data_IF_621680215959
#
_entry.id   IF_621680215959
#
_cell.length_a   1.000
_cell.length_b   1.000
_cell.length_c   1.000
_cell.angle_alpha   90.00
_cell.angle_beta   90.00
_cell.angle_gamma   90.00
#
_symmetry.space_group_name_H-M   'P 1'
#
loop_
_entity.id
_entity.type
_entity.pdbx_description
1 polymer ?
#
# COMPACT_ATOMS: atom_id res chain seq x y z
N UNK A 1 0.10 35.23 55.48
CA UNK A 1 -0.37 33.75 55.40
C UNK A 1 -1.77 33.80 55.57
N UNK A 2 -2.59 33.30 54.78
CA UNK A 2 -3.35 32.24 56.04
C UNK A 2 -3.34 31.21 54.66
N UNK A 3 -3.95 29.74 54.86
CA UNK A 3 -4.35 28.27 54.67
C UNK A 3 -4.38 28.54 53.63
N UNK A 4 -4.45 27.58 52.31
CA UNK A 4 -5.16 27.03 51.15
C UNK A 4 -5.70 25.36 51.63
N UNK A 5 -6.85 25.44 51.85
CA UNK A 5 -7.13 23.85 52.36
C UNK A 5 -7.28 22.94 50.97
N UNK A 6 -6.29 22.00 51.55
CA UNK A 6 -6.58 20.74 50.84
C UNK A 6 -7.59 19.43 50.29
N UNK A 7 -8.20 19.61 49.13
CA UNK A 7 -9.46 19.19 48.77
C UNK A 7 -9.05 17.84 48.17
N UNK A 8 -9.78 16.54 48.65
CA UNK A 8 -9.20 15.43 48.22
C UNK A 8 -9.28 15.16 46.65
N UNK A 9 -9.35 14.29 46.30
CA UNK A 9 -9.63 14.27 44.60
C UNK A 9 -11.28 13.76 44.84
N UNK A 10 -11.83 13.94 43.30
CA UNK A 10 -13.04 13.43 43.08
C UNK A 10 -13.03 11.68 43.31
N UNK A 11 -14.19 11.16 43.35
CA UNK A 11 -14.20 9.50 42.95
C UNK A 11 -14.52 9.34 41.73
N UNK A 12 -13.73 8.55 41.18
CA UNK A 12 -13.37 7.39 39.76
C UNK A 12 -15.02 7.95 39.41
N UNK A 13 -15.23 8.37 38.29
CA UNK A 13 -16.95 8.49 37.76
C UNK A 13 -17.15 6.96 36.88
N UNK A 14 -18.32 6.43 37.19
CA UNK A 14 -18.21 5.53 36.70
C UNK A 14 -18.59 5.71 35.38
N UNK A 15 -18.42 4.75 34.11
CA UNK A 15 -18.30 4.81 32.65
C UNK A 15 -19.65 5.15 32.70
N UNK A 16 -20.28 5.75 31.40
CA UNK A 16 -21.80 6.12 31.47
C UNK A 16 -22.79 5.20 30.54
N UNK A 17 -23.72 5.17 31.02
CA UNK A 17 -24.56 3.98 30.92
C UNK A 17 -24.40 3.71 29.48
N UNK A 18 -24.42 3.99 28.68
CA UNK A 18 -24.07 3.62 27.27
C UNK A 18 -22.84 2.84 27.24
N UNK A 19 -21.88 2.65 27.87
CA UNK A 19 -20.69 2.33 27.49
C UNK A 19 -20.60 0.84 28.12
N UNK A 20 -21.06 0.91 29.56
CA UNK A 20 -21.89 -0.41 29.68
C UNK A 20 -22.54 -1.00 29.27
N UNK A 21 -23.59 -0.37 28.84
CA UNK A 21 -24.32 -1.68 27.72
C UNK A 21 -23.80 -2.47 26.72
N UNK A 22 -23.16 -1.31 25.89
CA UNK A 22 -22.33 -1.91 24.84
C UNK A 22 -21.27 -2.96 25.54
N UNK A 23 -20.68 -2.82 26.87
CA UNK A 23 -19.62 -4.39 27.51
C UNK A 23 -20.61 -5.25 27.14
N UNK A 24 -21.44 -5.50 28.32
CA UNK A 24 -22.22 -6.24 28.42
C UNK A 24 -23.20 -7.44 27.04
N UNK A 25 -23.26 -6.12 26.52
CA UNK A 25 -24.07 -6.75 24.64
C UNK A 25 -22.91 -7.28 24.03
N UNK A 26 -21.38 -6.63 24.08
CA UNK A 26 -20.24 -7.55 23.44
C UNK A 26 -19.69 -8.94 24.47
N UNK A 27 -19.79 -8.52 25.62
CA UNK A 27 -19.85 -9.77 26.87
C UNK A 27 -20.88 -11.06 26.20
N UNK A 28 -21.92 -10.69 26.16
CA UNK A 28 -23.39 -11.79 25.63
C UNK A 28 -22.78 -11.85 24.65
N UNK A 29 -22.47 -11.48 23.36
CA UNK A 29 -21.99 -11.52 21.82
C UNK A 29 -20.99 -12.55 21.97
N UNK A 30 -19.95 -12.33 22.44
CA UNK A 30 -18.81 -13.45 22.93
C UNK A 30 -19.08 -14.74 23.51
N UNK A 31 -20.14 -14.99 24.62
CA UNK A 31 -20.50 -16.03 25.48
C UNK A 31 -21.27 -17.17 24.20
N UNK A 32 -22.24 -16.24 23.64
CA UNK A 32 -23.21 -16.77 22.52
C UNK A 32 -22.12 -17.36 21.24
N UNK A 33 -21.13 -16.15 20.84
CA UNK A 33 -20.58 -17.10 19.66
C UNK A 33 -19.67 -18.28 20.42
N UNK A 34 -19.10 -18.32 21.35
CA UNK A 34 -18.51 -19.70 22.07
C UNK A 34 -19.50 -20.34 21.81
N UNK A 35 -20.55 -20.80 22.82
CA UNK A 35 -21.41 -22.01 23.03
C UNK A 35 -21.77 -21.98 21.19
N UNK A 36 -22.02 -21.16 20.70
CA UNK A 36 -22.87 -21.46 19.15
C UNK A 36 -21.49 -22.54 18.31
N UNK A 37 -20.22 -21.65 18.54
CA UNK A 37 -18.91 -22.37 17.70
C UNK A 37 -18.40 -23.95 18.37
N UNK A 38 -18.73 -24.14 19.84
CA UNK A 38 -18.55 -25.25 20.87
C UNK A 38 -20.33 -26.46 19.82
N UNK A 39 -21.41 -25.90 19.56
CA UNK A 39 -22.83 -26.53 19.35
C UNK A 39 -22.12 -26.79 17.88
N UNK A 40 -21.57 -26.04 16.56
CA UNK A 40 -21.37 -26.23 15.85
C UNK A 40 -20.14 -27.54 15.41
N UNK A 41 -19.25 -27.26 16.16
CA UNK A 41 -18.37 -28.38 16.12
C UNK A 41 -18.84 -29.80 16.52
N UNK A 42 -19.54 -29.97 17.68
CA UNK A 42 -20.75 -30.97 17.82
C UNK A 42 -21.34 -31.63 16.58
N UNK A 43 -22.13 -30.67 15.85
CA UNK A 43 -23.54 -31.04 14.79
C UNK A 43 -22.52 -31.47 13.46
N UNK A 44 -21.67 -30.67 13.60
CA UNK A 44 -20.53 -30.84 12.12
C UNK A 44 -19.36 -31.70 12.15
N UNK A 45 -18.75 -31.84 13.23
CA UNK A 45 -17.45 -32.71 13.48
C UNK A 45 -16.12 -31.80 13.15
N UNK A 46 -16.71 -30.51 12.47
CA UNK A 46 -15.40 -29.89 12.18
C UNK A 46 -15.07 -28.40 13.26
N UNK A 47 -13.98 -28.35 12.84
CA UNK A 47 -13.16 -26.93 14.13
C UNK A 47 -13.66 -25.37 13.15
N UNK A 48 -13.36 -24.80 13.62
CA UNK A 48 -13.74 -23.23 13.47
C UNK A 48 -12.66 -23.10 11.39
N UNK A 49 -11.54 -23.52 11.61
CA UNK A 49 -10.77 -23.43 10.82
C UNK A 49 -10.76 -24.05 9.27
N UNK A 50 -11.51 -25.69 9.68
CA UNK A 50 -11.86 -26.15 9.05
C UNK A 50 -13.22 -25.78 8.24
N UNK A 51 -13.75 -25.12 9.38
CA UNK A 51 -15.17 -24.14 8.46
C UNK A 51 -14.85 -23.01 7.63
N UNK A 52 -13.47 -22.47 8.04
CA UNK A 52 -13.23 -20.94 7.46
C UNK A 52 -12.68 -21.46 6.17
N UNK A 53 -11.65 -22.22 5.90
CA UNK A 53 -11.33 -22.69 4.80
C UNK A 53 -12.02 -23.66 3.94
N UNK A 54 -13.16 -24.35 4.01
CA UNK A 54 -14.33 -24.70 3.29
C UNK A 54 -15.00 -23.48 3.09
N UNK A 55 -15.35 -22.99 3.24
CA UNK A 55 -16.96 -21.83 3.52
C UNK A 55 -16.53 -20.58 2.46
N UNK A 56 -14.48 -20.28 2.34
CA UNK A 56 -14.19 -19.27 1.74
C UNK A 56 -13.40 -19.33 1.08
N UNK A 57 -13.48 -18.85 -0.25
CA UNK A 57 -12.35 -18.79 -1.28
C UNK A 57 -10.98 -18.42 -1.16
N UNK A 58 -10.08 -18.90 -2.08
CA UNK A 58 -8.89 -18.28 -1.71
C UNK A 58 -8.91 -16.54 -1.37
N UNK A 59 -8.01 -16.04 -0.39
CA UNK A 59 -8.03 -14.66 -0.72
C UNK A 59 -8.13 -13.69 0.58
N UNK A 60 -8.21 -12.53 0.73
CA UNK A 60 -8.30 -11.91 2.05
C UNK A 60 -9.38 -12.49 2.99
N UNK A 61 -10.51 -12.60 2.36
CA UNK A 61 -11.68 -13.02 3.26
C UNK A 61 -11.55 -14.70 3.88
N UNK A 62 -11.07 -15.48 3.73
CA UNK A 62 -10.27 -16.47 4.08
C UNK A 62 -9.20 -16.20 5.01
N UNK A 63 -8.09 -15.64 4.44
CA UNK A 63 -6.73 -14.98 5.31
C UNK A 63 -7.25 -14.03 6.51
N UNK A 64 -8.16 -13.10 6.59
CA UNK A 64 -8.60 -12.47 7.55
C UNK A 64 -9.10 -13.14 8.32
N UNK A 65 -9.89 -14.18 8.61
CA UNK A 65 -10.96 -15.11 9.40
C UNK A 65 -10.11 -15.99 10.00
N UNK A 66 -8.93 -16.40 9.10
CA UNK A 66 -7.71 -17.64 9.75
C UNK A 66 -7.72 -16.86 10.70
N UNK A 67 -6.50 -15.43 10.78
CA UNK A 67 -5.76 -14.74 11.48
C UNK A 67 -6.59 -14.58 12.12
N UNK A 68 -7.82 -13.48 12.58
CA UNK A 68 -8.81 -13.39 13.72
C UNK A 68 -9.06 -14.86 14.69
N UNK A 69 -9.17 -15.92 14.13
CA UNK A 69 -9.50 -17.13 14.69
C UNK A 69 -8.08 -17.43 15.26
N UNK A 70 -6.96 -17.36 14.51
CA UNK A 70 -5.87 -17.53 15.37
C UNK A 70 -5.13 -16.83 16.59
N UNK A 71 -5.21 -15.32 16.50
CA UNK A 71 -5.26 -14.57 17.16
C UNK A 71 -6.02 -14.31 18.36
N UNK A 72 -7.16 -14.46 18.36
CA UNK A 72 -8.30 -14.72 19.29
C UNK A 72 -8.71 -16.44 20.28
N UNK A 73 -7.65 -16.95 19.81
CA UNK A 73 -7.78 -18.43 20.24
C UNK A 73 -7.19 -18.23 21.91
N UNK A 74 -7.74 -19.31 22.64
CA UNK A 74 -7.38 -19.20 23.70
C UNK A 74 -6.18 -20.47 24.10
N UNK A 75 -5.80 -20.62 23.06
CA UNK A 75 -4.69 -21.77 23.31
C UNK A 75 -3.03 -20.39 22.66
N UNK A 76 -2.48 -20.83 23.23
CA UNK A 76 -1.10 -20.06 22.78
C UNK A 76 -0.22 -20.50 21.85
N UNK A 77 -0.11 -21.60 21.71
CA UNK A 77 0.49 -22.23 20.30
C UNK A 77 -0.23 -21.43 19.10
N UNK A 78 -1.73 -21.31 19.20
CA UNK A 78 -2.91 -21.04 17.72
C UNK A 78 -2.46 -19.28 17.68
N UNK A 79 -1.39 -18.79 19.12
CA UNK A 79 -1.77 -17.26 18.86
C UNK A 79 -0.21 -17.09 18.46
N UNK A 80 0.48 -17.94 18.70
CA UNK A 80 1.94 -17.76 18.47
C UNK A 80 1.78 -18.13 16.58
N UNK A 81 1.49 -18.36 16.41
CA UNK A 81 1.24 -19.04 14.71
C UNK A 81 1.13 -17.56 13.71
N UNK A 82 0.89 -16.70 14.10
CA UNK A 82 0.65 -15.52 13.31
C UNK A 82 1.85 -14.67 13.75
N UNK A 83 2.67 -15.00 14.14
CA UNK A 83 4.11 -14.16 14.90
C UNK A 83 5.53 -15.13 14.24
N UNK A 84 4.91 -16.44 14.16
CA UNK A 84 6.63 -17.26 13.60
C UNK A 84 7.17 -16.48 12.11
N UNK A 85 8.32 -17.14 12.07
CA UNK A 85 9.14 -16.72 10.73
C UNK A 85 8.50 -17.67 9.47
N UNK A 86 8.40 -17.19 8.24
CA UNK A 86 8.56 -17.88 6.98
C UNK A 86 8.76 -19.51 6.98
N UNK A 87 9.94 -20.29 7.24
CA UNK A 87 10.36 -21.10 7.22
C UNK A 87 9.53 -21.95 8.17
N UNK A 88 9.25 -21.27 9.40
CA UNK A 88 8.40 -22.24 10.23
C UNK A 88 7.09 -22.03 10.47
N UNK A 89 6.75 -22.08 8.52
CA UNK A 89 5.07 -22.36 8.62
C UNK A 89 4.80 -23.67 8.41
N UNK A 90 5.39 -24.14 7.71
CA UNK A 90 4.85 -26.11 7.45
C UNK A 90 5.02 -26.57 9.25
N UNK A 91 5.99 -26.57 9.88
CA UNK A 91 5.96 -27.10 11.26
C UNK A 91 4.45 -26.35 11.87
N UNK A 92 4.54 -24.99 12.27
CA UNK A 92 3.56 -24.90 12.37
C UNK A 92 2.21 -25.13 12.05
N UNK A 93 1.70 -25.81 10.72
CA UNK A 93 0.29 -26.31 10.35
C UNK A 93 0.31 -27.84 10.89
N UNK A 94 1.45 -28.09 10.89
CA UNK A 94 1.12 -29.69 12.12
C UNK A 94 1.13 -30.06 12.91
N UNK A 95 1.66 -28.60 13.79
CA UNK A 95 1.72 -28.18 15.42
C UNK A 95 -0.18 -28.11 15.11
N UNK A 96 -0.62 -27.35 14.59
CA UNK A 96 -2.15 -26.48 14.11
C UNK A 96 -3.26 -27.80 14.17
N UNK A 97 -2.36 -28.74 12.90
CA UNK A 97 -3.14 -29.81 12.58
C UNK A 97 -3.54 -30.76 13.78
N UNK A 98 -2.68 -31.21 14.46
CA UNK A 98 -2.38 -32.01 15.77
C UNK A 98 -3.12 -31.53 17.07
N UNK A 99 -2.94 -30.44 17.11
CA UNK A 99 -3.52 -29.50 18.69
C UNK A 99 -5.34 -29.36 18.01
N UNK A 100 -5.42 -29.20 16.99
CA UNK A 100 -7.10 -29.59 16.86
C UNK A 100 -7.58 -30.89 16.56
N UNK A 101 -6.68 -32.08 16.23
CA UNK A 101 -6.90 -33.76 16.04
C UNK A 101 -7.43 -33.72 15.03
N UNK A 102 -6.86 -33.06 13.61
CA UNK A 102 -7.47 -32.96 12.35
C UNK A 102 -6.42 -34.11 11.64
N UNK A 103 -6.90 -34.97 11.00
CA UNK A 103 -6.47 -36.01 10.09
C UNK A 103 -6.38 -35.20 9.06
N UNK A 104 -4.83 -35.24 8.37
CA UNK A 104 -4.07 -34.84 7.44
C UNK A 104 -4.64 -35.89 6.21
N UNK A 105 -4.60 -36.90 5.72
CA UNK A 105 -4.52 -38.02 4.82
C UNK A 105 -6.04 -37.73 4.08
N UNK A 106 -7.53 -37.77 5.40
CA UNK A 106 -8.42 -37.60 5.02
C UNK A 106 -9.14 -35.48 4.13
N UNK A 107 -7.88 -34.69 4.86
CA UNK A 107 -8.28 -33.04 4.65
C UNK A 107 -7.26 -32.50 3.91
N UNK A 108 -6.43 -33.32 2.83
CA UNK A 108 -5.31 -32.38 2.17
C UNK A 108 -5.81 -30.83 1.93
N UNK A 109 -6.48 -30.73 1.24
CA UNK A 109 -7.14 -29.09 0.50
C UNK A 109 -6.88 -28.04 2.48
N UNK A 110 -7.03 -28.78 3.38
CA UNK A 110 -6.77 -27.92 4.35
C UNK A 110 -5.58 -27.22 4.71
N UNK A 111 -4.82 -28.27 4.45
CA UNK A 111 -2.98 -27.90 4.66
C UNK A 111 -2.56 -26.69 4.11
N UNK A 112 -3.18 -27.39 2.89
CA UNK A 112 -2.89 -26.54 1.06
C UNK A 112 -3.72 -24.87 1.56
N UNK A 113 -4.87 -24.84 2.24
CA UNK A 113 -5.13 -23.41 2.90
C UNK A 113 -4.64 -22.64 3.80
N UNK A 114 -4.53 -23.60 4.77
CA UNK A 114 -3.97 -22.93 6.37
C UNK A 114 -2.41 -22.65 5.71
N UNK A 115 -1.37 -23.80 4.80
CA UNK A 115 -0.61 -22.69 4.50
C UNK A 115 -0.41 -21.28 3.49
N UNK A 116 -0.95 -21.22 2.77
CA UNK A 116 -1.35 -19.60 1.82
C UNK A 116 -1.87 -18.81 2.68
N UNK A 117 -2.43 -19.28 3.33
CA UNK A 117 -2.98 -17.89 4.36
C UNK A 117 -2.25 -17.80 5.76
N UNK A 118 -1.49 -18.44 6.52
CA UNK A 118 -0.25 -18.23 6.94
C UNK A 118 0.89 -17.81 6.87
N UNK A 119 1.46 -18.22 5.34
CA UNK A 119 2.43 -17.18 4.57
C UNK A 119 1.86 -15.74 4.31
N UNK A 120 0.56 -15.69 3.86
CA UNK A 120 0.02 -14.40 3.84
C UNK A 120 0.19 -13.52 4.70
N UNK A 121 -0.11 -13.71 5.85
CA UNK A 121 0.11 -13.34 7.64
C UNK A 121 0.82 -12.68 8.07
N UNK A 122 2.27 -14.35 7.83
CA UNK A 122 3.77 -13.77 8.26
C UNK A 122 4.63 -12.57 7.31
N UNK A 123 4.02 -13.15 5.90
CA UNK A 123 4.77 -12.32 5.01
C UNK A 123 3.77 -10.79 5.14
N UNK A 124 3.26 -10.32 5.58
CA UNK A 124 2.47 -9.10 5.75
C UNK A 124 3.18 -8.60 6.47
N UNK A 125 3.51 -9.06 7.81
CA UNK A 125 4.71 -8.68 9.10
C UNK A 125 5.82 -8.65 8.54
N UNK A 126 6.35 -9.18 7.90
CA UNK A 126 7.49 -9.09 7.12
C UNK A 126 7.72 -7.93 6.54
N UNK A 127 7.07 -7.67 5.71
CA UNK A 127 6.15 -6.30 4.98
C UNK A 127 6.30 -5.36 5.83
N UNK A 128 5.83 -5.06 6.54
CA UNK A 128 5.72 -4.42 7.81
C UNK A 128 6.86 -3.60 8.08
N UNK A 129 7.84 -4.90 8.84
CA UNK A 129 9.33 -4.53 9.02
C UNK A 129 10.00 -4.06 8.15
N UNK A 130 10.24 -4.14 6.90
CA UNK A 130 11.15 -4.12 5.49
C UNK A 130 10.24 -2.92 5.34
N UNK A 131 9.36 -2.52 4.94
CA UNK A 131 8.89 -0.91 4.88
C UNK A 131 9.07 -0.30 6.05
N UNK A 132 8.94 -0.40 6.91
CA UNK A 132 9.63 0.36 8.05
C UNK A 132 11.19 0.72 8.35
N UNK A 133 11.61 -0.24 7.90
CA UNK A 133 13.21 0.24 7.96
C UNK A 133 13.45 0.98 6.90
N UNK A 134 13.05 0.43 5.58
CA UNK A 134 13.32 1.73 4.43
C UNK A 134 12.87 3.31 4.77
N UNK A 135 11.76 2.95 5.76
CA UNK A 135 10.72 4.67 5.64
C UNK A 135 11.99 5.12 6.95
N UNK A 136 12.45 4.85 7.80
CA UNK A 136 13.45 5.22 9.00
C UNK A 136 15.13 5.49 8.29
N UNK A 137 15.24 4.79 7.56
CA UNK A 137 16.56 4.72 6.61
C UNK A 137 17.30 6.23 5.97
N UNK A 138 17.73 7.18 6.28
CA UNK A 138 17.64 8.60 5.93
C UNK A 138 18.71 8.37 4.44
N UNK A 139 17.92 8.99 3.95
CA UNK A 139 19.23 9.70 2.20
C UNK A 139 20.36 10.10 3.01
N UNK A 140 21.44 9.29 2.44
CA UNK A 140 22.79 9.28 2.74
C UNK A 140 23.15 9.71 1.17
N UNK A 141 24.51 11.27 1.23
CA UNK A 141 25.20 11.66 0.27
C UNK A 141 26.10 11.11 0.28
N UNK A 142 26.92 10.02 0.97
CA UNK A 142 28.45 9.70 1.33
C UNK A 142 27.90 8.08 1.12
N UNK A 143 27.07 7.77 0.99
CA UNK A 143 26.82 6.52 0.23
C UNK A 143 26.33 5.60 -0.93
N UNK A 144 27.51 5.80 -1.90
CA UNK A 144 27.22 5.44 -3.38
C UNK A 144 26.05 4.75 -3.75
N UNK A 145 25.72 3.61 -2.98
CA UNK A 145 24.33 2.71 -3.71
C UNK A 145 23.17 4.14 -3.22
N UNK A 146 23.07 4.83 -2.54
CA UNK A 146 22.22 5.78 -2.22
C UNK A 146 22.30 6.98 -3.77
N UNK A 147 23.22 7.39 -4.03
CA UNK A 147 23.72 8.50 -5.07
C UNK A 147 23.26 7.73 -6.24
N UNK A 148 23.51 6.59 -6.34
CA UNK A 148 23.44 5.61 -7.48
C UNK A 148 21.94 5.55 -8.06
N UNK A 149 21.17 5.21 -6.73
CA UNK A 149 19.77 4.88 -6.55
C UNK A 149 19.05 6.16 -7.58
N UNK A 150 19.43 7.50 -6.82
CA UNK A 150 18.68 8.88 -7.57
C UNK A 150 19.37 9.15 -8.35
N UNK A 151 20.66 8.75 -8.74
CA UNK A 151 21.32 9.35 -9.98
C UNK A 151 20.09 8.61 -11.26
N UNK A 152 19.73 7.43 -10.93
CA UNK A 152 19.25 6.49 -11.78
C UNK A 152 18.03 6.55 -11.97
N UNK A 153 17.06 7.48 -11.13
CA UNK A 153 15.80 8.11 -10.99
C UNK A 153 15.80 9.23 -12.30
N UNK A 154 17.25 9.65 -11.83
CA UNK A 154 16.93 11.24 -13.11
C UNK A 154 17.46 10.36 -14.66
N UNK A 155 17.75 9.68 -14.76
CA UNK A 155 18.23 9.19 -15.90
C UNK A 155 17.22 8.50 -16.16
N UNK A 156 16.15 7.67 -16.18
CA UNK A 156 15.04 7.17 -16.52
C UNK A 156 13.78 8.23 -16.56
N UNK A 157 13.92 9.35 -15.79
CA UNK A 157 12.83 10.64 -16.19
C UNK A 157 13.07 11.27 -17.09
N UNK A 158 14.02 11.47 -17.37
CA UNK A 158 15.00 12.50 -18.14
C UNK A 158 16.20 12.13 -18.51
N UNK A 159 16.04 11.02 -19.50
CA UNK A 159 17.19 11.02 -20.39
C UNK A 159 18.12 11.55 -21.71
N UNK A 160 17.53 12.45 -21.80
CA UNK A 160 17.89 13.77 -22.48
C UNK A 160 18.71 14.87 -22.28
N UNK A 161 18.58 14.55 -20.82
CA UNK A 161 19.41 15.72 -19.78
C UNK A 161 19.88 15.51 -19.05
N UNK A 162 21.21 15.28 -18.91
CA UNK A 162 22.71 14.59 -17.65
C UNK A 162 22.10 15.94 -16.72
N UNK A 163 22.78 15.49 -15.73
CA UNK A 163 22.80 16.67 -14.22
C UNK A 163 24.08 17.08 -15.09
N UNK A 164 24.08 18.57 -14.47
CA UNK A 164 25.34 19.17 -14.63
C UNK A 164 26.35 18.95 -13.29
N UNK A 165 25.48 18.45 -12.08
CA UNK A 165 26.15 17.80 -11.17
C UNK A 165 24.89 17.55 -9.66
N UNK A 166 25.67 16.53 -8.89
CA UNK A 166 24.55 16.13 -8.01
C UNK A 166 23.85 17.73 -7.06
N UNK A 167 24.23 18.49 -6.70
CA UNK A 167 23.55 19.24 -6.30
C UNK A 167 23.30 20.77 -7.35
N UNK A 168 21.87 20.34 -8.05
CA UNK A 168 21.62 21.85 -8.93
C UNK A 168 20.02 21.99 -9.13
N UNK A 169 20.13 23.09 -9.96
CA UNK A 169 18.48 23.39 -9.77
C UNK A 169 17.80 22.46 -10.71
N UNK A 170 18.60 21.54 -11.59
CA UNK A 170 17.45 20.81 -12.15
C UNK A 170 16.97 19.73 -11.71
N UNK A 171 17.01 19.51 -10.30
CA UNK A 171 16.29 18.63 -9.58
C UNK A 171 14.71 18.81 -9.19
N UNK A 172 14.32 20.35 -9.72
CA UNK A 172 12.98 21.05 -9.74
C UNK A 172 12.51 20.94 -10.98
N UNK A 173 12.53 20.07 -12.04
CA UNK A 173 12.31 19.79 -12.97
C UNK A 173 11.46 18.49 -12.81
N UNK A 174 12.08 17.62 -12.03
CA UNK A 174 10.94 16.19 -11.98
C UNK A 174 10.16 16.54 -10.50
N UNK A 175 10.23 17.37 -10.04
CA UNK A 175 8.99 18.39 -8.58
C UNK A 175 9.77 18.17 -7.14
N UNK A 176 11.21 17.58 -7.23
CA UNK A 176 12.09 18.27 -6.05
C UNK A 176 12.28 19.55 -5.68
N UNK A 177 12.33 19.68 -3.96
CA UNK A 177 12.27 20.93 -3.94
C UNK A 177 13.52 21.15 -3.79
N UNK A 178 14.05 22.77 -4.50
CA UNK A 178 15.09 23.15 -4.19
C UNK A 178 16.24 22.34 -5.13
N UNK A 179 17.35 22.56 -4.79
CA UNK A 179 18.45 22.07 -5.85
C UNK A 179 19.26 20.35 -5.17
N UNK A 180 18.77 20.13 -3.75
CA UNK A 180 19.03 18.72 -3.19
C UNK A 180 17.93 18.02 -3.02
N UNK A 181 17.57 16.94 -3.21
CA UNK A 181 16.96 15.96 -2.88
C UNK A 181 16.88 15.91 -1.73
N UNK A 182 17.85 15.45 -0.97
CA UNK A 182 18.47 15.11 0.26
C UNK A 182 17.82 15.65 1.27
N UNK A 183 16.85 16.87 0.97
CA UNK A 183 16.10 17.19 2.12
C UNK A 183 14.52 17.18 1.96
N UNK A 184 14.01 16.71 1.55
CA UNK A 184 12.69 15.97 0.41
C UNK A 184 12.70 14.71 1.12
N UNK A 185 13.98 13.54 1.52
CA UNK A 185 13.65 12.30 1.62
C UNK A 185 13.30 12.18 3.32
N UNK A 186 13.31 13.44 3.99
CA UNK A 186 12.73 13.11 5.66
C UNK A 186 11.99 12.58 6.00
N UNK A 187 11.12 12.43 5.94
CA UNK A 187 9.42 11.66 6.20
C UNK A 187 9.53 10.82 6.01
N UNK A 188 10.09 10.15 4.33
CA UNK A 188 9.97 8.63 4.02
C UNK A 188 11.46 8.21 3.90
N UNK A 189 12.40 8.98 4.35
CA UNK A 189 13.59 8.09 4.15
C UNK A 189 13.65 7.67 2.42
N UNK A 190 14.62 6.48 2.55
CA UNK A 190 14.75 5.60 1.16
C UNK A 190 13.33 4.82 0.70
N UNK A 191 12.81 4.91 1.33
CA UNK A 191 11.57 4.45 0.95
C UNK A 191 10.66 5.26 -0.19
N UNK A 192 10.77 6.72 0.02
CA UNK A 192 10.34 7.42 -0.74
C UNK A 192 10.97 7.50 -2.25
N UNK A 193 12.64 7.42 -2.14
CA UNK A 193 13.09 7.20 -3.25
C UNK A 193 13.06 5.67 -4.28
N UNK A 194 12.79 4.90 -3.13
CA UNK A 194 12.93 3.22 -4.22
C UNK A 194 11.40 3.38 -4.60
N UNK A 195 10.32 3.44 -3.97
CA UNK A 195 8.60 3.79 -4.30
C UNK A 195 8.63 4.73 -6.18
N UNK A 196 9.66 5.85 -6.05
CA UNK A 196 9.90 6.54 -6.95
C UNK A 196 10.45 5.90 -8.13
N UNK A 197 11.79 5.72 -8.09
CA UNK A 197 12.70 4.56 -8.96
C UNK A 197 11.82 3.56 -9.86
N UNK A 198 11.33 3.01 -8.73
CA UNK A 198 9.83 1.61 -9.02
C UNK A 198 9.09 2.08 -9.74
N UNK A 199 8.37 2.83 -9.63
CA UNK A 199 7.30 3.87 -10.68
C UNK A 199 8.14 3.90 -11.81
N UNK A 200 8.66 5.23 -11.21
CA UNK A 200 9.92 5.17 -12.96
C UNK A 200 10.57 4.33 -13.95
N UNK A 201 10.90 3.34 -13.52
CA UNK A 201 11.21 1.59 -13.94
C UNK A 201 10.20 1.12 -14.55
N UNK A 202 9.31 0.56 -13.76
CA UNK A 202 8.55 -0.61 -13.81
C UNK A 202 7.51 -0.18 -14.78
N UNK A 203 6.19 1.44 -14.43
CA UNK A 203 5.31 1.80 -15.37
C UNK A 203 5.88 3.35 -16.33
N UNK A 204 7.29 3.05 -16.92
CA UNK A 204 7.61 4.49 -17.17
C UNK A 204 6.93 5.26 -18.11
N UNK A 205 5.89 4.72 -19.01
CA UNK A 205 4.96 5.84 -19.70
C UNK A 205 3.89 6.33 -18.83
N UNK A 206 3.42 5.55 -17.88
CA UNK A 206 3.01 6.63 -17.35
C UNK A 206 3.55 7.21 -16.23
N UNK A 207 4.59 6.96 -15.76
CA UNK A 207 5.46 7.82 -15.17
C UNK A 207 6.08 9.27 -15.65
N UNK A 208 6.22 9.37 -16.82
CA UNK A 208 6.55 10.25 -17.58
C UNK A 208 5.78 10.93 -18.04
N UNK A 209 4.23 10.70 -18.21
CA UNK A 209 2.91 11.23 -18.31
C UNK A 209 2.58 11.95 -17.41
N UNK A 210 2.70 11.20 -16.20
CA UNK A 210 1.97 12.29 -14.94
C UNK A 210 3.23 13.02 -14.83
N UNK A 211 4.67 12.58 -15.23
CA UNK A 211 5.51 13.75 -15.08
C UNK A 211 5.09 15.03 -15.86
N UNK A 212 5.07 15.07 -17.13
CA UNK A 212 4.56 15.94 -18.07
C UNK A 212 3.38 16.47 -17.67
N UNK A 213 2.33 15.95 -17.46
CA UNK A 213 0.95 16.73 -17.16
C UNK A 213 1.44 17.54 -15.98
N UNK A 214 2.10 16.85 -14.95
CA UNK A 214 1.87 17.25 -13.77
C UNK A 214 3.26 18.89 -13.74
N UNK A 215 3.54 19.22 -15.42
CA UNK A 215 4.15 20.47 -15.71
C UNK A 215 3.61 21.72 -16.17
N UNK A 216 2.11 20.86 -16.86
CA UNK A 216 1.61 21.92 -18.08
C UNK A 216 1.11 22.97 -17.08
N UNK A 217 0.59 23.84 -17.31
CA UNK A 217 -0.16 25.37 -16.99
C UNK A 217 -1.68 24.73 -17.30
N UNK A 218 -2.85 25.39 -16.62
CA UNK A 218 -3.76 25.22 -16.97
C UNK A 218 -4.95 26.52 -17.81
N UNK A 219 -5.00 25.79 -18.96
CA UNK A 219 -5.48 26.88 -19.84
C UNK A 219 -7.12 26.79 -19.15
N UNK A 220 -7.65 27.81 -18.35
CA UNK A 220 -9.06 27.23 -17.77
C UNK A 220 -9.80 27.59 -18.93
N UNK A 221 -10.85 26.67 -19.98
CA UNK A 221 -12.04 26.95 -20.89
C UNK A 221 -12.65 27.71 -20.00
N UNK A 222 -13.04 28.82 -21.10
CA UNK A 222 -13.94 29.75 -20.78
C UNK A 222 -15.70 29.97 -20.04
N UNK A 223 -15.47 29.88 -18.82
CA UNK A 223 -16.67 30.31 -18.10
C UNK A 223 -17.17 31.86 -17.86
N UNK A 224 -16.56 32.20 -18.51
CA UNK A 224 -16.41 33.81 -18.88
C UNK A 224 -17.49 34.68 -19.91
N UNK A 225 -18.76 33.49 -20.12
CA UNK A 225 -19.88 33.54 -20.83
C UNK A 225 -20.60 34.65 -20.23
N UNK A 226 -20.80 34.94 -18.78
CA UNK A 226 -21.53 36.03 -18.33
C UNK A 226 -20.94 36.73 -16.95
N UNK A 227 -20.23 37.55 -17.61
CA UNK A 227 -19.99 39.10 -16.59
C UNK A 227 -19.99 39.67 -17.89
N UNK A 228 -21.41 40.48 -17.89
CA UNK A 228 -21.54 42.33 -18.47
C UNK A 228 -20.72 42.67 -17.52
N UNK A 229 -20.13 43.67 -18.14
CA UNK A 229 -18.62 44.54 -17.75
C UNK A 229 -19.37 45.74 -16.62
N UNK A 230 -20.86 45.82 -17.08
CA UNK A 230 -21.46 47.01 -16.21
C UNK A 230 -21.53 47.55 -14.70
N UNK A 231 -21.56 46.42 -14.01
CA UNK A 231 -21.52 46.43 -12.87
C UNK A 231 -20.73 46.15 -11.67
N UNK A 232 -19.74 47.20 -11.71
CA UNK A 232 -18.87 47.58 -10.88
C UNK A 232 -18.48 49.38 -10.69
N UNK A 233 -19.76 49.57 -10.27
CA UNK A 233 -19.32 50.68 -8.96
C UNK A 233 -19.73 50.27 -8.07
N UNK A 234 -19.40 50.82 -6.72
CA UNK A 234 -19.31 51.43 -5.21
C UNK A 234 -19.70 49.73 -4.52
N UNK A 235 -18.52 49.18 -3.84
CA UNK A 235 -18.74 49.65 -2.26
C UNK A 235 -17.62 49.06 -1.87
N UNK A 236 -17.59 49.55 -0.01
CA UNK A 236 -16.52 49.57 0.72
C UNK A 236 -16.11 48.49 1.70
N UNK A 237 -15.05 48.48 2.48
CA UNK A 237 -14.58 47.74 3.73
C UNK A 237 -15.65 47.39 4.48
N UNK A 238 -15.30 46.55 5.08
CA UNK A 238 -15.61 45.98 6.33
C UNK A 238 -14.97 44.49 6.95
N UNK A 239 -14.55 45.03 7.38
CA UNK A 239 -13.37 43.98 8.80
C UNK A 239 -13.80 42.75 9.67
N UNK A 240 -13.12 41.77 9.24
CA UNK A 240 -13.33 40.76 10.16
C UNK A 240 -11.93 40.29 11.59
N UNK A 241 -12.71 39.65 12.93
CA UNK A 241 -12.03 39.24 13.67
C UNK A 241 -11.27 38.30 13.96
N UNK A 242 -10.13 38.23 14.66
CA UNK A 242 -9.21 37.35 15.22
C UNK A 242 -9.44 36.05 16.19
N UNK A 243 -9.57 34.92 15.55
CA UNK A 243 -9.42 34.31 16.75
C UNK A 243 -7.98 32.92 16.61
N UNK A 244 -7.24 32.99 17.57
CA UNK A 244 -6.15 32.02 17.89
C UNK A 244 -6.77 30.96 18.84
N UNK A 245 -6.30 29.64 18.47
CA UNK A 245 -5.41 28.95 19.30
C UNK A 245 -5.33 27.48 19.28
N UNK A 246 -3.80 26.63 18.44
CA UNK A 246 -3.76 25.20 18.69
C UNK A 246 -3.88 24.37 17.80
N UNK A 247 -3.11 23.27 17.67
CA UNK A 247 -1.47 22.73 18.03
C UNK A 247 -0.88 22.73 16.94
N UNK A 248 0.17 22.79 16.27
CA UNK A 248 1.38 22.91 15.14
C UNK A 248 1.97 21.30 14.75
N UNK A 249 1.23 21.34 13.27
CA UNK A 249 2.44 20.08 12.88
C UNK A 249 1.98 20.75 11.06
N UNK A 250 2.36 20.45 10.45
CA UNK A 250 2.86 21.02 8.74
C UNK A 250 2.79 22.37 8.90
N UNK A 251 1.95 23.22 9.11
CA UNK A 251 2.23 24.90 8.73
C UNK A 251 3.61 25.42 8.70
N UNK A 252 4.30 24.94 9.18
CA UNK A 252 5.80 25.55 9.52
C UNK A 252 6.78 25.11 8.46
N UNK A 253 6.27 23.94 7.61
CA UNK A 253 7.16 23.36 6.34
C UNK A 253 6.47 23.78 5.20
N UNK A 254 5.37 24.48 4.99
CA UNK A 254 4.93 24.80 3.85
C UNK A 254 4.65 26.81 3.89
N UNK A 255 4.34 27.45 4.51
CA UNK A 255 4.34 28.85 4.98
C UNK A 255 5.86 29.76 5.30
N UNK A 256 6.53 28.78 5.70
CA UNK A 256 7.46 30.36 5.85
C UNK A 256 9.33 29.61 5.24
N UNK A 257 9.35 30.04 4.10
CA UNK A 257 10.37 30.97 3.14
C UNK A 257 10.54 31.23 1.74
N UNK A 258 9.27 31.25 0.79
CA UNK A 258 9.25 31.82 0.10
C UNK A 258 9.09 33.81 0.29
N UNK A 259 10.28 34.10 0.67
CA UNK A 259 9.89 35.75 0.98
C UNK A 259 11.31 35.86 0.07
N UNK A 260 11.71 35.85 -1.44
CA UNK A 260 12.16 37.01 -2.02
C UNK A 260 11.27 38.27 -2.40
N UNK A 261 11.11 39.36 -2.23
CA UNK A 261 10.32 40.66 -2.25
C UNK A 261 10.20 40.78 -3.26
N UNK A 262 8.49 40.85 -3.47
CA UNK A 262 7.82 40.22 -5.13
C UNK A 262 6.90 41.32 -4.77
N UNK A 263 6.34 42.29 -6.34
CA UNK A 263 5.58 43.34 -6.09
C UNK A 263 4.40 42.83 -6.16
N UNK A 264 3.32 43.61 -5.91
CA UNK A 264 1.91 43.31 -5.68
C UNK A 264 1.23 42.96 -7.14
N UNK A 265 1.99 43.70 -7.90
CA UNK A 265 1.56 43.80 -9.49
C UNK A 265 2.19 42.44 -10.44
N UNK A 266 3.21 42.05 -9.54
CA UNK A 266 3.60 40.63 -10.13
C UNK A 266 2.92 39.32 -9.40
N UNK A 267 2.11 39.65 -8.32
CA UNK A 267 1.46 38.46 -7.27
C UNK A 267 -0.14 38.87 -8.04
N UNK A 268 -0.50 39.82 -8.71
CA UNK A 268 -1.94 39.83 -8.96
C UNK A 268 -1.96 38.95 -10.77
N UNK A 269 -0.28 39.48 -11.68
CA UNK A 269 0.12 38.93 -12.66
C UNK A 269 -0.05 36.63 -12.45
N UNK A 270 1.11 36.44 -11.58
CA UNK A 270 0.83 35.46 -11.04
C UNK A 270 -0.58 34.75 -10.78
N UNK A 271 -1.41 35.28 -10.29
CA UNK A 271 -2.72 35.00 -9.83
C UNK A 271 -3.61 33.90 -11.32
N UNK A 272 -3.19 34.54 -12.47
CA UNK A 272 -3.66 34.41 -13.68
C UNK A 272 -2.99 32.79 -14.34
N UNK A 273 -1.81 32.75 -14.06
CA UNK A 273 -1.06 31.08 -14.15
C UNK A 273 -1.45 30.76 -13.15
N UNK A 274 -2.35 29.98 -13.51
CA UNK A 274 -2.60 28.53 -12.53
C UNK A 274 -2.05 27.46 -12.71
N UNK A 275 -1.05 27.59 -12.07
CA UNK A 275 -0.52 26.06 -12.22
C UNK A 275 -1.62 24.84 -12.12
N UNK A 276 -1.56 23.75 -13.13
CA UNK A 276 -2.44 22.08 -12.88
C UNK A 276 -1.46 21.75 -11.80
N UNK A 277 -0.16 21.60 -11.93
CA UNK A 277 0.87 20.81 -11.85
C UNK A 277 1.52 21.09 -9.90
N UNK A 278 1.33 19.54 -9.75
CA UNK A 278 1.81 19.20 -8.68
C UNK A 278 3.02 18.76 -8.33
N UNK A 279 4.02 19.33 -7.60
CA UNK A 279 5.60 18.17 -7.65
C UNK A 279 5.75 17.32 -7.61
N UNK A 280 5.40 16.44 -9.23
CA UNK A 280 5.66 14.90 -9.26
C UNK A 280 6.20 14.31 -8.02
N UNK A 281 7.74 14.73 -7.91
CA UNK A 281 8.46 13.56 -6.86
C UNK A 281 7.70 13.94 -5.58
N UNK A 282 7.79 15.19 -4.72
CA UNK A 282 6.92 15.60 -3.95
C UNK A 282 5.88 14.69 -3.16
N UNK A 283 5.24 14.98 -4.64
CA UNK A 283 3.44 14.29 -4.14
C UNK A 283 3.83 12.40 -4.21
N UNK A 284 4.52 11.91 -5.09
CA UNK A 284 5.24 10.89 -5.30
C UNK A 284 5.78 10.36 -3.13
N UNK A 285 7.03 11.23 -2.86
CA UNK A 285 6.85 10.75 -1.68
C UNK A 285 5.39 11.04 -0.47
N UNK A 286 4.59 12.00 -0.82
CA UNK A 286 3.32 11.89 -0.20
C UNK A 286 2.43 11.04 -0.14
N UNK A 287 2.46 10.20 -1.72
CA UNK A 287 1.42 8.67 -1.98
C UNK A 287 2.44 7.72 -1.29
N UNK A 288 3.62 7.89 -0.96
CA UNK A 288 4.40 6.48 -0.48
C UNK A 288 3.87 7.01 1.42
N UNK A 289 3.51 8.05 1.46
CA UNK A 289 3.28 8.12 2.99
C UNK A 289 1.92 7.64 3.27
N UNK A 290 1.07 7.93 2.05
CA UNK A 290 -0.07 7.37 2.21
C UNK A 290 -0.49 5.69 2.12
N UNK A 291 0.32 5.34 1.14
CA UNK A 291 0.69 3.60 0.72
C UNK A 291 1.00 2.93 2.73
N UNK A 292 1.65 3.86 2.99
CA UNK A 292 2.39 3.63 3.96
C UNK A 292 1.47 3.02 5.13
N UNK A 293 0.84 4.25 5.71
CA UNK A 293 -0.50 4.44 6.27
C UNK A 293 -1.43 3.85 6.02
N UNK A 294 -1.82 3.15 4.83
CA UNK A 294 -2.52 2.48 4.94
C UNK A 294 -2.33 0.68 4.62
N UNK A 295 -0.75 0.35 4.80
CA UNK A 295 0.38 -0.83 6.01
C UNK A 295 -0.50 -0.95 7.06
N UNK A 296 0.19 0.13 7.35
CA UNK A 296 0.38 0.34 9.13
C UNK A 296 -1.11 0.07 9.45
N UNK A 297 -2.23 0.85 9.18
CA UNK A 297 -3.46 0.71 9.71
C UNK A 297 -4.28 -0.93 9.58
N UNK A 298 -3.86 -2.02 8.30
CA UNK A 298 -4.05 -2.81 8.26
C UNK A 298 -5.45 -2.60 7.03
N UNK A 299 -5.42 -2.21 6.36
CA UNK A 299 -6.74 -1.32 5.48
C UNK A 299 -6.23 -2.23 4.11
N UNK A 300 -4.47 -2.54 4.25
CA UNK A 300 -4.00 -3.05 2.80
C UNK A 300 -3.95 -4.37 3.02
N UNK A 301 -4.59 -5.09 4.05
CA UNK A 301 -4.44 -6.50 4.47
C UNK A 301 -4.85 -7.17 3.25
N UNK A 302 -6.53 -6.28 2.84
CA UNK A 302 -7.69 -6.60 1.99
C UNK A 302 -6.86 -6.87 0.20
N UNK A 303 -6.40 -5.84 -0.05
CA UNK A 303 -5.48 -6.37 -0.94
C UNK A 303 -4.45 -7.19 -1.37
N UNK A 304 -3.45 -6.78 -0.22
CA UNK A 304 -2.21 -7.84 -0.27
C UNK A 304 -3.00 -9.71 -0.46
N UNK A 305 -3.95 -10.07 0.49
CA UNK A 305 -4.13 -11.29 0.34
C UNK A 305 -4.83 -11.60 -0.35
N UNK A 306 -5.42 -11.23 -1.41
CA UNK A 306 -5.93 -11.29 -2.68
C UNK A 306 -5.22 -10.80 -4.06
N UNK A 307 -3.91 -10.37 -3.84
CA UNK A 307 -2.61 -10.50 -5.29
C UNK A 307 -1.65 -11.31 -5.03
N UNK A 308 -1.28 -11.74 -3.67
CA UNK A 308 -0.11 -12.34 -3.13
C UNK A 308 -0.39 -13.79 -2.55
N UNK A 309 -0.57 -14.73 -3.16
CA UNK A 309 -1.19 -15.91 -3.00
C UNK A 309 -0.03 -16.68 -2.02
N UNK A 310 1.14 -16.51 -2.68
CA UNK A 310 2.06 -16.81 -1.74
C UNK A 310 2.54 -15.95 -0.47
N UNK A 311 3.02 -14.93 -0.87
CA UNK A 311 3.37 -14.08 0.42
C UNK A 311 3.79 -12.44 0.17
N UNK A 312 2.81 -11.58 0.94
CA UNK A 312 3.30 -10.65 0.65
C UNK A 312 4.87 -10.06 0.77
N UNK A 313 5.17 -9.03 0.16
CA UNK A 313 6.72 -8.51 -0.44
C UNK A 313 7.05 -7.16 -0.71
N UNK A 314 7.92 -6.15 -0.54
CA UNK A 314 8.00 -5.34 -0.71
C UNK A 314 7.48 -4.77 -2.53
N UNK A 315 7.95 -6.09 -3.42
CA UNK A 315 7.43 -5.66 -4.41
C UNK A 315 6.13 -5.40 -4.53
N UNK A 316 5.08 -5.89 -4.02
CA UNK A 316 3.83 -5.90 -3.76
C UNK A 316 3.27 -4.45 -3.60
N UNK A 317 3.85 -3.92 -2.55
CA UNK A 317 4.06 -2.72 -1.70
C UNK A 317 4.22 -0.99 -3.14
N UNK A 318 5.44 -1.82 -3.38
CA UNK A 318 6.06 -0.70 -5.11
C UNK A 318 4.73 -0.77 -5.62
N UNK A 319 4.04 -2.03 -5.90
CA UNK A 319 3.04 -2.02 -7.37
C UNK A 319 2.25 -1.53 -7.05
N UNK A 320 1.40 -1.34 -5.11
CA UNK A 320 0.29 -0.85 -4.39
C UNK A 320 0.78 0.77 -5.28
N UNK A 321 1.97 1.34 -4.39
CA UNK A 321 2.36 2.64 -4.80
C UNK A 321 2.08 3.27 -6.23
N UNK A 322 2.34 2.62 -7.36
CA UNK A 322 2.14 2.97 -8.96
C UNK A 322 0.56 3.09 -9.02
N UNK A 323 -0.18 1.75 -8.63
CA UNK A 323 -1.66 2.38 -8.68
C UNK A 323 -1.97 3.61 -8.06
N UNK A 324 -1.61 3.45 -6.84
CA UNK A 324 -2.16 5.04 -6.18
C UNK A 324 -1.37 6.19 -6.17
N UNK A 325 -0.22 6.57 -7.06
CA UNK A 325 0.53 7.18 -7.84
C UNK A 325 -0.55 7.72 -9.28
N UNK A 326 -1.12 6.78 -9.87
CA UNK A 326 -1.65 6.97 -11.03
C UNK A 326 -3.00 7.37 -10.95
N UNK A 327 -4.06 6.43 -9.59
CA UNK A 327 -5.48 7.01 -9.65
C UNK A 327 -4.92 8.14 -9.15
N UNK A 328 -4.65 8.41 -7.59
CA UNK A 328 -4.01 10.09 -7.25
C UNK A 328 -3.77 10.97 -8.50
N UNK A 329 -3.30 10.85 -9.67
CA UNK A 329 -2.82 11.32 -10.77
C UNK A 329 -4.29 11.66 -11.43
N UNK A 330 -5.08 10.78 -11.67
CA UNK A 330 -6.51 10.89 -12.75
C UNK A 330 -7.36 11.89 -11.58
N UNK A 331 -7.34 11.13 -10.29
CA UNK A 331 -8.11 12.06 -9.67
C UNK A 331 -7.97 13.58 -8.85
N UNK A 332 -7.08 13.78 -9.00
CA UNK A 332 -6.34 15.21 -8.89
C UNK A 332 -6.99 15.84 -10.43
N UNK A 333 -6.80 15.48 -11.82
CA UNK A 333 -7.45 16.05 -12.54
C UNK A 333 -9.10 16.18 -12.83
N UNK A 334 -9.88 15.27 -12.12
CA UNK A 334 -10.74 15.05 -12.00
C UNK A 334 -11.34 16.26 -10.84
N UNK A 335 -10.82 16.53 -10.00
CA UNK A 335 -10.84 17.66 -8.83
C UNK A 335 -11.11 18.97 -9.00
N UNK A 336 -10.35 19.19 -10.35
CA UNK A 336 -9.65 20.33 -10.85
C UNK A 336 -9.74 21.62 -9.61
N UNK A 337 -8.35 21.35 -8.68
CA UNK A 337 -8.53 22.30 -7.77
C UNK A 337 -7.95 23.81 -8.65
N UNK A 338 -8.25 24.72 -7.37
CA UNK A 338 -7.68 25.77 -7.68
C UNK A 338 -6.14 26.54 -8.06
N UNK A 339 -5.80 25.51 -7.18
CA UNK A 339 -4.39 25.37 -6.73
C UNK A 339 -3.88 24.59 -5.45
N UNK A 340 -2.03 24.56 -5.62
CA UNK A 340 -1.22 23.22 -4.99
C UNK A 340 -2.18 23.43 -3.62
N UNK A 341 -2.35 24.56 -3.13
CA UNK A 341 -3.07 25.06 -1.31
C UNK A 341 -4.37 23.87 -0.70
N UNK A 342 -4.94 23.63 -2.38
CA UNK A 342 -6.35 22.11 -1.72
C UNK A 342 -5.59 20.92 -2.02
N UNK A 343 -3.83 20.60 -1.91
CA UNK A 343 -3.46 19.46 -2.14
C UNK A 343 -3.75 18.38 -0.83
N UNK A 344 -3.78 18.85 0.30
CA UNK A 344 -3.95 18.30 1.56
C UNK A 344 -5.37 17.61 1.65
N UNK A 345 -6.28 18.27 1.42
CA UNK A 345 -7.96 18.85 1.27
C UNK A 345 -8.41 17.58 -0.03
N UNK A 346 -7.65 17.66 -0.96
CA UNK A 346 -7.81 16.36 -2.06
C UNK A 346 -7.48 15.25 -1.65
N UNK A 347 -6.10 15.05 -1.09
CA UNK A 347 -5.54 13.74 -0.82
C UNK A 347 -6.01 13.30 0.39
N UNK A 348 -6.90 13.77 1.12
CA UNK A 348 -7.75 13.64 2.16
C UNK A 348 -9.15 12.91 1.76
N UNK A 349 -9.23 13.23 0.71
CA UNK A 349 -10.57 12.84 0.11
C UNK A 349 -10.12 11.33 -0.57
N UNK A 350 -9.08 11.49 -1.75
CA UNK A 350 -8.91 9.83 -2.22
C UNK A 350 -7.96 8.99 -1.29
N UNK A 351 -7.46 9.81 0.54
CA UNK A 351 -7.31 8.41 1.03
C UNK A 351 -8.77 7.54 1.41
N UNK A 352 -9.90 8.38 1.94
CA UNK A 352 -11.18 7.61 2.34
C UNK A 352 -11.68 7.73 1.06
N UNK A 353 -11.70 7.47 -0.23
CA UNK A 353 -12.29 6.68 -1.05
C UNK A 353 -11.70 5.39 -1.43
N UNK A 354 -10.36 5.17 -1.33
CA UNK A 354 -9.11 4.02 -1.45
C UNK A 354 -9.73 3.57 0.01
N UNK A 355 -10.17 3.74 1.00
CA UNK A 355 -10.38 3.13 2.18
C UNK A 355 -11.87 2.67 2.11
N UNK A 356 -12.64 3.61 1.64
CA UNK A 356 -14.05 2.71 1.31
C UNK A 356 -14.05 1.54 0.38
N UNK A 357 -12.63 1.54 -1.06
CA UNK A 357 -12.96 0.17 -1.48
C UNK A 357 -12.21 -0.92 -1.13
N UNK A 358 -11.13 -0.45 -0.20
CA UNK A 358 -10.58 -1.71 0.70
C UNK A 358 -11.82 -2.45 1.63
N UNK A 359 -12.70 -1.94 1.84
CA UNK A 359 -13.61 -2.58 2.87
C UNK A 359 -14.42 -3.44 2.13
N UNK A 360 -14.12 -3.62 0.53
CA UNK A 360 -14.71 -4.50 -0.49
C UNK A 360 -13.71 -6.01 0.18
N UNK A 361 -13.82 -6.66 0.64
CA UNK A 361 -13.45 -8.35 0.64
C UNK A 361 -12.67 -8.84 -0.52
N UNK A 362 -12.77 -8.86 -1.90
CA UNK A 362 -12.50 -9.09 -3.21
C UNK A 362 -11.66 -7.97 -4.01
N UNK A 363 -11.91 -6.72 -3.02
CA UNK A 363 -10.66 -5.80 -3.53
C UNK A 363 -9.03 -6.21 -3.80
N UNK A 364 -8.76 -5.76 -5.09
CA UNK A 364 -7.31 -5.88 -5.23
C UNK A 364 -7.21 -4.27 -6.16
N UNK A 365 -6.50 -3.69 -5.74
CA UNK A 365 -5.78 -2.67 -6.44
C UNK A 365 -4.82 -2.45 -7.06
N UNK A 366 -5.11 -2.95 -8.45
CA UNK A 366 -4.16 -3.30 -9.48
C UNK A 366 -4.04 -2.65 -10.52
N UNK A 367 -2.72 -2.11 -10.72
CA UNK A 367 -2.30 -1.32 -11.54
C UNK A 367 -2.58 -1.86 -12.76
N UNK A 368 -2.74 -0.67 -14.07
CA UNK A 368 -3.70 -1.63 -15.34
C UNK A 368 -1.70 -1.82 -16.24
N UNK A 369 -1.09 -2.93 -15.31
CA UNK A 369 -0.18 -3.56 -15.86
C UNK A 369 -0.44 -3.93 -17.38
N UNK A 370 0.35 -4.57 -18.45
CA UNK A 370 -0.15 -5.53 -19.35
C UNK A 370 -0.15 -6.70 -19.24
N UNK A 371 -1.02 -7.23 -19.66
CA UNK A 371 -2.20 -8.89 -19.11
C UNK A 371 -0.71 -9.71 -18.89
N UNK A 372 0.31 -9.45 -19.38
CA UNK A 372 1.61 -10.50 -19.79
C UNK A 372 2.30 -10.99 -18.11
N UNK A 373 2.17 -9.63 -17.06
CA UNK A 373 1.94 -10.29 -15.72
C UNK A 373 1.11 -10.86 -14.96
N UNK A 374 -0.11 -10.19 -14.99
CA UNK A 374 -1.40 -10.79 -14.52
C UNK A 374 -1.49 -12.00 -14.78
N UNK A 375 -1.62 -12.69 -15.96
CA UNK A 375 -1.41 -14.10 -16.55
C UNK A 375 -0.65 -15.14 -15.68
N UNK A 376 0.50 -14.88 -14.82
CA UNK A 376 1.56 -15.51 -14.75
C UNK A 376 0.51 -16.07 -13.08
N UNK A 377 -0.10 -15.33 -12.25
CA UNK A 377 -1.21 -15.28 -11.16
C UNK A 377 -2.27 -15.61 -11.22
N UNK A 378 -3.01 -15.41 -12.30
CA UNK A 378 -4.26 -15.98 -12.44
C UNK A 378 -3.93 -17.35 -12.83
N UNK A 379 -2.91 -17.79 -13.88
CA UNK A 379 -2.61 -19.25 -14.52
C UNK A 379 -2.02 -20.24 -13.08
N UNK A 380 -1.43 -19.62 -12.43
CA UNK A 380 -0.63 -20.19 -11.08
C UNK A 380 -1.62 -20.68 -10.14
N UNK A 381 -3.52 -19.66 -10.00
CA UNK A 381 -4.07 -19.84 -8.95
C UNK A 381 -5.59 -21.42 -9.63
N UNK A 382 -4.90 -21.06 -10.97
CA UNK A 382 -5.88 -22.09 -11.57
C UNK A 382 -5.34 -23.58 -11.90
N UNK A 383 -3.93 -23.53 -12.51
CA UNK A 383 -3.83 -24.65 -12.78
C UNK A 383 -2.77 -25.94 -11.94
N UNK A 384 -2.67 -25.08 -10.84
CA UNK A 384 -1.63 -26.33 -9.89
C UNK A 384 -2.84 -26.71 -8.96
N UNK A 385 -3.97 -26.67 -8.86
CA UNK A 385 -4.86 -27.97 -8.63
C UNK A 385 -4.79 -29.04 -9.65
N UNK A 386 -5.05 -28.65 -10.85
CA UNK A 386 -5.46 -29.45 -12.22
C UNK A 386 -3.96 -30.76 -11.97
N UNK A 387 -3.19 -29.97 -12.46
CA UNK A 387 -1.42 -30.67 -12.29
C UNK A 387 -1.46 -31.86 -11.55
N UNK A 388 -1.95 -31.42 -10.26
CA UNK A 388 -1.62 -32.26 -9.21
C UNK A 388 -3.06 -33.67 -8.99
N UNK A 389 -3.62 -33.19 -9.62
CA UNK A 389 -4.91 -34.12 -9.42
C UNK A 389 -4.84 -35.46 -10.95
N UNK A 390 -4.20 -34.72 -12.15
CA UNK A 390 -3.66 -35.61 -13.21
C UNK A 390 -2.49 -36.14 -12.99
N UNK A 391 -1.38 -35.88 -11.92
CA UNK A 391 -0.20 -37.04 -11.44
C UNK A 391 -1.09 -38.37 -10.39
N UNK A 392 -1.81 -37.66 -10.02
CA UNK A 392 -2.62 -38.55 -8.92
C UNK A 392 -3.81 -39.45 -9.23
N UNK A 393 -4.08 -39.41 -10.32
CA UNK A 393 -5.33 -40.45 -10.70
C UNK A 393 -4.42 -41.11 -11.78
N UNK A 394 -3.33 -41.35 -12.27
CA UNK A 394 -2.91 -42.12 -13.34
C UNK A 394 -2.62 -43.56 -12.75
N UNK A 395 -3.33 -44.56 -13.51
CA UNK A 395 -3.02 -45.78 -13.04
C UNK A 395 -1.92 -46.55 -12.85
N UNK A 396 -1.58 -47.24 -12.16
CA UNK A 396 -0.16 -47.69 -11.80
C UNK A 396 -0.83 -49.48 -12.27
N UNK A 397 -0.69 -49.27 -13.94
CA UNK A 397 -1.04 -50.83 -14.31
C UNK A 397 0.33 -50.82 -15.58
N UNK A 398 1.38 -51.28 -15.28
CA UNK A 398 2.11 -51.45 -16.52
C UNK A 398 2.12 -51.90 -18.22
N UNK A 399 2.74 -51.13 -18.78
CA UNK A 399 3.17 -51.65 -20.06
C UNK A 399 2.90 -50.98 -21.29
N UNK A 400 4.48 -50.77 -21.81
CA UNK A 400 4.56 -49.96 -23.13
C UNK A 400 4.17 -48.84 -23.68
N UNK A 401 5.66 -48.43 -24.24
CA UNK A 401 5.63 -47.37 -25.38
C UNK A 401 4.96 -45.88 -25.61
N UNK A 402 6.35 -45.27 -25.01
CA UNK A 402 6.12 -43.73 -26.51
C UNK A 402 5.68 -42.73 -26.91
N UNK A 403 4.97 -42.28 -26.31
CA UNK A 403 4.64 -40.55 -26.80
C UNK A 403 4.04 -40.18 -25.47
N UNK A 404 5.23 -39.25 -24.61
CA UNK A 404 4.85 -38.25 -23.70
C UNK A 404 6.15 -37.53 -23.05
N UNK A 405 7.05 -37.59 -23.99
CA UNK A 405 8.86 -36.85 -23.15
C UNK A 405 8.71 -35.52 -24.11
N UNK A 406 7.98 -35.09 -25.12
CA UNK A 406 8.26 -33.54 -25.60
C UNK A 406 7.51 -32.70 -24.63
N UNK A 407 6.42 -32.57 -24.23
CA UNK A 407 6.16 -31.36 -23.42
C UNK A 407 6.66 -31.35 -21.67
N UNK A 408 7.81 -31.78 -21.18
CA UNK A 408 8.23 -31.53 -20.31
C UNK A 408 9.89 -31.10 -20.26
N UNK A 409 10.38 -31.46 -21.50
CA UNK A 409 11.38 -30.27 -22.21
C UNK A 409 11.34 -29.35 -22.27
N UNK A 410 9.93 -28.54 -22.37
CA UNK A 410 10.02 -27.25 -23.03
C UNK A 410 9.53 -26.58 -22.03
N UNK A 411 9.33 -27.02 -20.50
CA UNK A 411 8.98 -26.23 -19.33
C UNK A 411 10.78 -26.10 -18.73
N UNK A 412 11.93 -27.13 -18.77
CA UNK A 412 12.82 -26.94 -18.14
C UNK A 412 13.81 -26.10 -18.89
N UNK A 413 13.44 -25.58 -20.11
CA UNK A 413 14.24 -25.01 -21.14
C UNK A 413 13.84 -23.49 -20.96
N UNK A 414 13.09 -23.26 -20.22
CA UNK A 414 12.08 -21.86 -20.37
C UNK A 414 12.75 -21.02 -18.46
N UNK A 415 13.01 -22.08 -17.82
CA UNK A 415 13.71 -21.93 -16.34
C UNK A 415 15.01 -21.59 -16.86
N UNK A 416 15.73 -22.34 -17.74
CA UNK A 416 17.21 -22.18 -17.95
C UNK A 416 17.46 -21.12 -18.53
N UNK A 417 16.20 -20.78 -19.43
CA UNK A 417 16.70 -19.25 -20.47
C UNK A 417 16.68 -18.14 -19.52
N UNK A 418 16.15 -17.79 -18.23
CA UNK A 418 15.87 -16.96 -17.77
C UNK A 418 16.88 -16.23 -16.77
N UNK A 419 18.26 -17.78 -16.45
CA UNK A 419 19.28 -17.17 -15.88
C UNK A 419 20.76 -16.89 -16.78
N UNK A 420 20.81 -16.79 -18.05
CA UNK A 420 21.75 -16.88 -19.21
C UNK A 420 21.86 -15.23 -19.50
N UNK A 421 20.60 -14.14 -19.43
CA UNK A 421 20.41 -13.04 -19.89
C UNK A 421 21.23 -11.99 -18.82
N UNK A 422 22.03 -12.01 -17.87
CA UNK A 422 22.65 -11.26 -16.98
C UNK A 422 24.43 -11.30 -17.15
N UNK A 423 24.82 -12.18 -17.66
CA UNK A 423 26.50 -12.20 -18.56
C UNK A 423 26.69 -11.62 -19.56
N UNK A 424 26.97 -11.07 -20.14
CA UNK A 424 28.25 -10.70 -21.67
C UNK A 424 27.27 -9.20 -22.21
N UNK A 425 28.19 -7.90 -21.80
CA UNK A 425 28.18 -7.03 -22.57
C UNK A 425 29.20 -6.17 -21.97
N UNK A 426 30.86 -6.43 -21.84
CA UNK A 426 31.52 -5.62 -22.08
C UNK A 426 32.79 -6.31 -22.74
N UNK A 427 33.17 -5.38 -23.19
CA UNK A 427 34.82 -6.05 -24.55
C UNK A 427 34.82 -6.61 -25.72
N UNK A 428 34.33 -5.46 -26.36
CA UNK A 428 35.63 -5.22 -27.53
C UNK A 428 35.44 -5.99 -28.97
N UNK A 429 34.69 -5.05 -29.89
CA UNK A 429 35.18 -4.39 -30.84
C UNK A 429 34.77 -3.42 -32.05
#
# INVERSE_FOLDING_TARGET
MPFSPHYPPPPHTLPPPRVLTQFFVFLYCKCLWRTLKFMTRKVTGRCELQRICYNNKPGARRTLKIESSLQFSKSELLQSAVSIPPDSVEKAIDDIMTLKRINHDSNPQLGISLQASLLQIVGYRNLLMEVEKLRREPYDSENSEHEEMLLKLWKTLRPDTPLTGRVSKQWCEIGFQGSDPKTDFRGMGLLGLHNLLYFAEHDKATALQVLHDSLQPRQRSDCASWVNPAVLQHNDCASAPSMKDSPASLHSLIGDRFSCKMSKVEWEKKKFDKAIGYSFAIVGINITDLAYSLLVSGAMKTHLYNVAPEMPSLMHFQQTFCYLMHEFHKFWIEQDPCDIMEFNRIRSKFHRRVLKQLNNPNMALCPHFSASDLRLVNLCVISLPVIYTCLMYLPSSAGHLTYASTSILTASHLTSASTSILTVSHLTS
#
